data_IF_447080668348
#
_entry.id   IF_447080668348
#
_cell.length_a   1.000
_cell.length_b   1.000
_cell.length_c   1.000
_cell.angle_alpha   90.00
_cell.angle_beta   90.00
_cell.angle_gamma   90.00
#
_symmetry.space_group_name_H-M   'P 1'
#
loop_
_entity.id
_entity.type
_entity.pdbx_description
1 polymer ?
#
# COMPACT_ATOMS: atom_id res chain seq x y z
N UNK A 1 17.79 -34.07 18.38
CA UNK A 1 16.45 -34.41 18.35
C UNK A 1 14.92 -34.55 18.89
N UNK A 2 15.73 -35.83 20.08
CA UNK A 2 14.71 -35.72 21.13
C UNK A 2 14.00 -34.66 21.48
N UNK A 3 15.19 -33.58 22.14
CA UNK A 3 15.46 -32.28 22.90
C UNK A 3 14.51 -31.50 22.25
N UNK A 4 15.18 -31.26 20.93
CA UNK A 4 14.62 -29.98 20.06
C UNK A 4 12.98 -30.11 20.27
N UNK A 5 12.49 -31.16 19.75
CA UNK A 5 10.93 -31.39 19.90
C UNK A 5 10.29 -31.40 21.05
N UNK A 6 10.87 -31.42 22.63
CA UNK A 6 10.65 -31.34 23.83
C UNK A 6 10.40 -30.20 23.82
N UNK A 7 11.33 -28.94 23.51
CA UNK A 7 11.38 -28.10 23.88
C UNK A 7 10.24 -26.97 22.99
N UNK A 8 10.50 -27.59 21.66
CA UNK A 8 9.20 -27.00 20.92
C UNK A 8 7.98 -27.05 20.95
N UNK A 9 7.59 -28.29 21.73
CA UNK A 9 5.85 -28.70 22.11
C UNK A 9 6.01 -27.59 23.56
N UNK A 10 6.71 -27.61 24.33
CA UNK A 10 6.44 -27.18 25.47
C UNK A 10 6.33 -25.48 24.95
N UNK A 11 7.03 -25.05 24.47
CA UNK A 11 6.85 -23.43 23.74
C UNK A 11 5.73 -23.38 23.32
N UNK A 12 5.37 -24.31 22.39
CA UNK A 12 3.44 -24.36 21.50
C UNK A 12 2.65 -24.37 22.80
N UNK A 13 2.92 -25.14 23.56
CA UNK A 13 1.59 -25.45 24.84
C UNK A 13 1.65 -23.75 26.02
N UNK A 14 3.04 -23.18 25.83
CA UNK A 14 3.01 -21.84 26.98
C UNK A 14 2.09 -20.88 26.14
N UNK A 15 2.42 -20.80 24.40
CA UNK A 15 2.05 -20.16 23.93
C UNK A 15 0.22 -20.14 23.69
N UNK A 16 0.09 -21.15 23.56
CA UNK A 16 -1.43 -21.74 23.66
C UNK A 16 -2.12 -21.28 24.68
N UNK A 17 -1.38 -21.22 25.82
CA UNK A 17 -1.93 -21.71 27.23
C UNK A 17 -2.31 -19.79 27.70
N UNK A 18 -1.21 -18.96 26.88
CA UNK A 18 -0.86 -17.65 27.08
C UNK A 18 -2.22 -16.36 26.54
N UNK A 19 -3.37 -16.77 26.77
CA UNK A 19 -4.61 -16.68 26.27
C UNK A 19 -4.04 -14.75 25.72
N UNK A 20 -3.45 -14.52 26.79
CA UNK A 20 -3.27 -12.73 26.59
C UNK A 20 -2.71 -12.69 25.52
N UNK A 21 -1.26 -12.95 25.26
CA UNK A 21 -0.68 -12.59 24.21
C UNK A 21 -0.65 -13.38 23.08
N UNK A 22 -1.45 -14.45 23.01
CA UNK A 22 -2.00 -15.16 21.80
C UNK A 22 -3.39 -14.43 21.08
N UNK A 23 -4.22 -13.47 22.26
CA UNK A 23 -4.75 -12.92 21.85
C UNK A 23 -4.38 -11.21 20.63
N UNK A 24 -3.54 -11.08 21.78
CA UNK A 24 -2.20 -9.91 21.14
C UNK A 24 -1.76 -10.15 19.72
N UNK A 25 -1.43 -11.47 19.71
CA UNK A 25 -0.51 -11.89 18.89
C UNK A 25 -1.86 -12.13 17.24
N UNK A 26 -2.81 -12.25 17.31
CA UNK A 26 -3.75 -12.71 16.32
C UNK A 26 -4.39 -11.39 16.02
N UNK A 27 -4.94 -10.73 17.24
CA UNK A 27 -6.25 -9.72 16.77
C UNK A 27 -5.49 -8.52 16.42
N UNK A 28 -4.54 -8.27 17.45
CA UNK A 28 -3.51 -6.63 16.80
C UNK A 28 -3.35 -6.61 15.20
N UNK A 29 -2.99 -7.51 14.59
CA UNK A 29 -1.95 -7.11 13.16
C UNK A 29 -3.35 -6.97 12.33
N UNK A 30 -4.67 -8.44 12.74
CA UNK A 30 -5.91 -7.83 12.10
C UNK A 30 -6.24 -6.71 12.19
N UNK A 31 -6.79 -6.25 13.27
CA UNK A 31 -7.44 -4.66 13.88
C UNK A 31 -6.04 -3.42 12.69
N UNK A 32 -5.07 -3.75 13.16
CA UNK A 32 -4.08 -2.69 12.44
C UNK A 32 -4.18 -3.00 11.19
N UNK A 33 -4.07 -3.59 10.51
CA UNK A 33 -4.52 -4.18 8.99
C UNK A 33 -6.07 -3.56 8.44
N UNK A 34 -7.23 -3.79 9.32
CA UNK A 34 -8.32 -2.60 9.71
C UNK A 34 -8.00 -1.11 9.31
N UNK A 35 -7.37 -0.99 10.82
CA UNK A 35 -7.68 0.70 11.24
C UNK A 35 -6.70 1.27 9.96
N UNK A 36 -5.28 0.80 9.03
CA UNK A 36 -4.68 1.76 8.56
C UNK A 36 -5.14 1.30 6.82
N UNK A 37 -5.75 -0.27 6.56
CA UNK A 37 -6.61 -0.17 5.42
C UNK A 37 -7.30 0.58 5.19
N UNK A 38 -8.26 0.89 6.13
CA UNK A 38 -9.38 1.89 5.57
C UNK A 38 -9.01 3.38 5.88
N UNK A 39 -8.03 3.88 7.39
CA UNK A 39 -7.66 4.72 7.08
C UNK A 39 -6.46 5.77 5.93
N UNK A 40 -5.91 4.66 5.30
CA UNK A 40 -4.56 5.06 4.47
C UNK A 40 -5.67 4.86 2.71
N UNK A 41 -6.79 5.97 2.82
CA UNK A 41 -7.30 6.19 1.66
C UNK A 41 -6.91 7.00 0.51
N UNK A 42 -5.85 6.89 -0.17
CA UNK A 42 -5.58 7.72 -0.67
C UNK A 42 -5.98 7.67 -2.50
N UNK A 43 -7.43 7.05 -2.43
CA UNK A 43 -8.93 7.27 -3.31
C UNK A 43 -8.95 8.77 -3.89
N UNK A 44 -9.06 9.13 -4.32
CA UNK A 44 -9.23 10.03 -4.83
C UNK A 44 -10.52 10.44 -5.11
N UNK A 45 -11.27 10.60 -4.55
CA UNK A 45 -12.91 10.66 -4.91
C UNK A 45 -13.43 11.35 -4.62
N UNK A 46 -14.16 12.26 -5.80
CA UNK A 46 -15.18 13.23 -5.65
C UNK A 46 -14.31 13.96 -6.06
N UNK A 47 -13.56 14.49 -7.33
CA UNK A 47 -12.09 15.26 -7.96
C UNK A 47 -13.30 16.89 -8.38
N UNK A 48 -13.66 17.77 -7.51
CA UNK A 48 -14.53 18.80 -8.34
C UNK A 48 -13.52 19.64 -9.27
N UNK A 49 -14.00 19.63 -10.24
CA UNK A 49 -13.93 19.74 -12.03
C UNK A 49 -14.53 21.03 -12.23
N UNK A 50 -13.86 22.26 -12.10
CA UNK A 50 -14.71 23.30 -13.21
C UNK A 50 -14.91 23.58 -14.12
N UNK A 51 -15.62 24.00 -15.28
CA UNK A 51 -15.74 23.46 -16.59
C UNK A 51 -16.05 25.48 -17.30
N UNK A 52 -14.98 25.92 -18.08
CA UNK A 52 -15.27 26.86 -18.31
C UNK A 52 -15.16 26.82 -19.80
N UNK A 53 -16.88 27.23 -20.40
CA UNK A 53 -16.92 27.00 -21.91
C UNK A 53 -17.24 28.09 -22.82
N UNK A 54 -15.70 28.75 -23.25
CA UNK A 54 -15.98 30.07 -23.98
C UNK A 54 -16.77 29.85 -25.54
N UNK A 55 -16.75 28.33 -26.26
CA UNK A 55 -17.27 27.49 -27.56
C UNK A 55 -18.48 27.80 -26.96
N UNK A 56 -19.56 27.76 -26.12
CA UNK A 56 -21.04 27.73 -25.96
C UNK A 56 -21.44 26.97 -27.45
N UNK A 57 -21.09 25.94 -27.59
CA UNK A 57 -21.60 25.00 -28.54
C UNK A 57 -22.33 23.72 -28.18
N UNK A 58 -22.94 22.72 -28.98
CA UNK A 58 -23.75 21.52 -28.20
C UNK A 58 -22.68 20.96 -27.99
N UNK A 59 -21.33 20.48 -28.60
CA UNK A 59 -20.29 19.84 -28.61
C UNK A 59 -19.53 20.26 -27.12
N UNK A 60 -19.22 21.24 -26.96
CA UNK A 60 -18.98 21.74 -25.85
C UNK A 60 -19.42 21.05 -24.14
N UNK A 61 -20.69 21.62 -24.71
CA UNK A 61 -21.73 21.36 -23.39
C UNK A 61 -21.77 20.10 -23.01
N UNK A 62 -21.69 18.99 -24.10
CA UNK A 62 -21.98 17.11 -23.91
C UNK A 62 -20.32 16.79 -23.23
N UNK A 63 -19.56 17.62 -23.96
CA UNK A 63 -17.84 17.20 -23.05
C UNK A 63 -18.40 17.40 -21.56
N UNK A 64 -18.53 18.73 -21.15
CA UNK A 64 -18.34 18.91 -19.71
C UNK A 64 -19.72 18.08 -18.93
N UNK A 65 -20.62 18.12 -19.59
CA UNK A 65 -22.06 16.70 -19.32
C UNK A 65 -21.27 15.37 -19.08
N UNK A 66 -20.39 14.88 -19.76
CA UNK A 66 -19.63 13.56 -19.72
C UNK A 66 -18.90 13.35 -18.78
N UNK A 67 -18.10 14.80 -18.37
CA UNK A 67 -17.11 14.57 -17.38
C UNK A 67 -17.78 14.56 -15.78
N UNK A 68 -19.18 15.68 -15.93
CA UNK A 68 -19.66 15.52 -14.97
C UNK A 68 -20.37 14.10 -14.52
N UNK A 69 -20.61 13.76 -15.42
CA UNK A 69 -21.51 12.18 -15.08
C UNK A 69 -20.45 11.28 -14.66
N UNK A 70 -19.59 11.53 -15.06
CA UNK A 70 -18.40 10.13 -14.49
C UNK A 70 -18.32 9.91 -13.14
N UNK A 71 -17.98 8.76 -12.80
CA UNK A 71 -17.58 8.47 -11.33
C UNK A 71 -16.39 8.88 -10.93
N UNK A 72 -15.63 9.97 -11.29
CA UNK A 72 -14.37 11.22 -11.07
C UNK A 72 -14.58 12.21 -10.99
N UNK A 73 -15.38 12.61 -11.40
CA UNK A 73 -15.32 14.47 -11.32
C UNK A 73 -16.87 14.78 -10.75
N UNK A 74 -16.90 15.76 -10.15
CA UNK A 74 -18.46 16.58 -9.47
C UNK A 74 -18.03 18.08 -9.88
N UNK A 75 -19.69 18.52 -9.75
CA UNK A 75 -19.44 19.72 -10.33
C UNK A 75 -19.76 21.02 -9.15
N UNK A 76 -19.19 21.74 -9.17
CA UNK A 76 -18.60 22.82 -8.38
C UNK A 76 -20.24 23.39 -7.64
N UNK A 77 -20.42 23.73 -6.47
CA UNK A 77 -21.77 24.20 -5.96
C UNK A 77 -21.68 25.58 -6.32
N UNK A 78 -20.37 26.50 -6.79
CA UNK A 78 -20.36 28.30 -6.94
C UNK A 78 -20.51 28.07 -8.16
N UNK A 79 -20.73 29.03 -9.16
CA UNK A 79 -20.87 29.80 -10.47
C UNK A 79 -19.38 30.03 -10.94
N UNK A 80 -18.83 30.14 -11.83
CA UNK A 80 -16.85 30.12 -12.50
C UNK A 80 -17.45 31.12 -12.62
N UNK A 81 -16.16 32.08 -12.43
CA UNK A 81 -16.23 33.52 -12.72
C UNK A 81 -15.21 33.30 -14.12
N UNK A 82 -16.01 33.68 -15.36
CA UNK A 82 -15.59 33.42 -16.62
C UNK A 82 -14.23 34.99 -16.92
N UNK A 83 -14.09 35.68 -16.54
CA UNK A 83 -13.04 37.00 -15.92
C UNK A 83 -12.32 36.66 -15.60
N UNK A 84 -12.34 35.89 -14.22
CA UNK A 84 -11.01 35.28 -13.40
C UNK A 84 -11.15 33.35 -13.21
N UNK A 85 -11.12 32.69 -13.47
CA UNK A 85 -11.46 31.65 -13.99
C UNK A 85 -10.30 30.66 -12.64
N UNK A 86 -9.66 31.32 -12.26
CA UNK A 86 -8.59 31.07 -11.51
C UNK A 86 -9.29 31.12 -10.13
N UNK A 87 -9.66 32.16 -9.65
CA UNK A 87 -10.51 32.41 -8.24
C UNK A 87 -10.83 31.39 -7.96
N UNK A 88 -11.60 30.63 -8.62
CA UNK A 88 -12.32 29.31 -7.67
C UNK A 88 -11.11 28.08 -7.32
N UNK A 89 -9.77 27.62 -7.91
CA UNK A 89 -8.84 27.53 -7.55
C UNK A 89 -8.49 27.64 -6.44
N UNK A 90 -8.21 29.22 -6.41
CA UNK A 90 -7.34 30.12 -5.48
C UNK A 90 -8.43 29.83 -3.86
N UNK A 91 -9.66 29.58 -3.84
CA UNK A 91 -10.78 29.32 -3.06
C UNK A 91 -10.56 28.08 -2.66
N UNK A 92 -10.19 26.91 -3.29
CA UNK A 92 -10.21 25.70 -2.95
C UNK A 92 -11.44 24.75 -2.50
N UNK A 93 -12.28 25.58 -3.59
CA UNK A 93 -13.73 25.12 -4.24
C UNK A 93 -13.75 24.28 -5.05
N UNK A 94 -12.77 24.26 -6.04
CA UNK A 94 -12.66 23.31 -7.26
C UNK A 94 -10.87 22.99 -7.50
N UNK A 95 -10.50 21.57 -7.53
CA UNK A 95 -9.23 20.99 -7.79
C UNK A 95 -8.45 20.74 -8.85
N UNK A 96 -9.34 21.31 -10.26
CA UNK A 96 -8.97 21.71 -11.71
C UNK A 96 -9.83 22.51 -12.51
N UNK A 97 -9.52 23.00 -13.72
CA UNK A 97 -10.55 23.79 -14.32
C UNK A 97 -10.17 23.64 -15.91
N UNK A 98 -11.28 22.78 -16.63
CA UNK A 98 -11.34 22.81 -17.88
C UNK A 98 -11.45 24.29 -18.62
N UNK A 99 -11.11 24.36 -19.42
CA UNK A 99 -11.14 25.66 -20.55
C UNK A 99 -11.13 24.83 -22.39
N UNK A 100 -12.35 25.13 -22.25
CA UNK A 100 -12.99 25.03 -23.86
C UNK A 100 -12.47 25.99 -24.68
N UNK A 101 -11.86 26.32 -25.47
CA UNK A 101 -11.54 27.92 -26.28
C UNK A 101 -12.68 27.84 -27.31
N UNK A 102 -12.77 29.12 -27.94
CA UNK A 102 -13.55 28.97 -29.57
C UNK A 102 -12.92 28.17 -30.23
N UNK A 103 -14.28 27.72 -31.20
CA UNK A 103 -13.33 26.86 -32.28
C UNK A 103 -13.66 25.02 -32.13
N UNK A 104 -13.58 24.70 -30.19
CA UNK A 104 -13.79 23.26 -30.76
C UNK A 104 -14.75 22.52 -31.11
N UNK A 105 -15.87 22.75 -31.40
CA UNK A 105 -17.01 22.34 -31.99
C UNK A 105 -16.85 21.58 -33.97
N UNK A 106 -15.89 23.03 -34.35
CA UNK A 106 -15.41 23.28 -35.57
C UNK A 106 -14.05 22.55 -36.11
N UNK A 107 -13.50 22.47 -35.16
CA UNK A 107 -12.29 21.86 -34.99
C UNK A 107 -13.06 20.38 -34.90
N UNK A 108 -13.54 19.94 -34.26
CA UNK A 108 -14.35 18.50 -33.70
C UNK A 108 -14.97 17.76 -35.19
N UNK A 109 -15.40 18.31 -36.39
CA UNK A 109 -16.17 18.31 -37.25
C UNK A 109 -15.00 18.28 -38.52
N UNK A 110 -14.48 19.01 -38.34
CA UNK A 110 -13.52 18.65 -39.71
C UNK A 110 -11.62 17.91 -39.27
N UNK A 111 -12.10 17.22 -37.97
CA UNK A 111 -11.28 16.53 -37.68
C UNK A 111 -9.46 17.10 -37.75
N UNK A 112 -9.75 18.27 -37.55
CA UNK A 112 -8.37 19.15 -36.81
C UNK A 112 -8.16 18.84 -35.56
N UNK A 113 -6.71 19.00 -35.34
CA UNK A 113 -5.79 18.99 -33.98
C UNK A 113 -6.26 20.20 -33.15
N UNK A 114 -6.82 20.34 -31.97
CA UNK A 114 -7.07 21.24 -31.11
C UNK A 114 -6.99 21.00 -29.75
N UNK A 115 -6.42 22.18 -29.23
CA UNK A 115 -5.71 22.00 -27.60
C UNK A 115 -6.95 22.38 -26.74
N UNK A 116 -7.06 21.92 -25.73
CA UNK A 116 -8.10 21.68 -24.62
C UNK A 116 -7.15 22.32 -23.35
N UNK A 117 -7.89 23.72 -22.78
CA UNK A 117 -6.85 24.06 -21.65
C UNK A 117 -6.77 22.98 -20.24
N UNK A 118 -6.23 22.37 -19.50
CA UNK A 118 -6.56 22.32 -18.21
C UNK A 118 -5.20 22.43 -17.18
N UNK A 119 -6.26 23.30 -16.37
CA UNK A 119 -5.58 23.92 -14.90
C UNK A 119 -5.63 23.25 -13.57
N UNK A 120 -4.87 22.65 -13.37
CA UNK A 120 -5.07 21.97 -12.20
C UNK A 120 -4.18 22.52 -10.85
N UNK A 121 -4.89 22.74 -9.66
CA UNK A 121 -4.35 22.70 -8.44
C UNK A 121 -2.43 21.74 -8.02
N UNK A 122 -1.53 22.51 -8.06
CA UNK A 122 -0.69 21.70 -8.02
C UNK A 122 0.08 21.47 -6.61
N UNK A 123 -0.70 21.71 -5.38
CA UNK A 123 -0.23 21.58 -3.94
C UNK A 123 -0.32 20.43 -3.92
N UNK A 124 -1.44 19.28 -4.73
CA UNK A 124 -1.24 18.14 -4.47
C UNK A 124 -1.02 17.35 -5.66
N UNK A 125 0.11 16.72 -6.06
CA UNK A 125 0.77 16.22 -6.99
C UNK A 125 -0.26 14.90 -7.38
N UNK A 126 -0.47 13.86 -6.57
CA UNK A 126 -1.55 12.90 -6.44
C UNK A 126 -2.85 13.07 -7.36
N UNK A 127 -3.24 14.34 -6.75
CA UNK A 127 -4.78 14.84 -7.66
C UNK A 127 -4.37 15.64 -8.66
N UNK A 128 -3.38 16.09 -9.27
CA UNK A 128 -3.18 16.88 -10.13
C UNK A 128 -2.42 15.75 -11.27
N UNK A 129 -2.10 14.56 -10.87
CA UNK A 129 -1.71 13.48 -11.93
C UNK A 129 -3.52 12.83 -12.00
N UNK A 130 -4.11 12.74 -11.30
CA UNK A 130 -5.53 11.79 -11.42
C UNK A 130 -6.44 12.52 -11.82
N UNK A 131 -6.33 14.46 -12.30
CA UNK A 131 -7.30 14.97 -12.93
C UNK A 131 -6.68 14.94 -14.41
N UNK A 132 -5.03 14.63 -14.32
CA UNK A 132 -4.88 14.39 -15.75
C UNK A 132 -5.40 13.51 -16.74
N UNK A 133 -5.07 12.22 -15.83
CA UNK A 133 -5.13 10.95 -16.94
C UNK A 133 -6.72 10.81 -16.74
N UNK A 134 -7.59 10.79 -15.78
CA UNK A 134 -8.79 11.02 -15.88
C UNK A 134 -9.72 11.86 -17.15
N UNK A 135 -9.22 13.14 -17.07
CA UNK A 135 -9.66 13.79 -18.45
C UNK A 135 -9.26 13.22 -19.43
N UNK A 136 -7.84 12.90 -19.58
CA UNK A 136 -7.21 12.21 -20.95
C UNK A 136 -8.23 11.21 -21.41
N UNK A 137 -7.90 10.45 -20.49
CA UNK A 137 -9.04 8.99 -20.35
C UNK A 137 -10.84 9.43 -20.87
N UNK A 138 -11.21 10.28 -20.22
CA UNK A 138 -12.54 10.70 -20.65
C UNK A 138 -12.87 11.37 -22.11
N UNK A 139 -11.79 11.82 -22.21
CA UNK A 139 -11.44 12.86 -23.74
C UNK A 139 -11.12 12.15 -25.12
N UNK A 140 -10.61 10.97 -24.82
CA UNK A 140 -9.88 9.57 -26.00
C UNK A 140 -11.45 9.13 -26.05
N UNK A 141 -12.15 8.66 -25.04
CA UNK A 141 -13.37 8.18 -24.91
C UNK A 141 -14.75 9.19 -25.76
N UNK A 142 -14.72 10.08 -25.50
CA UNK A 142 -15.77 11.28 -26.43
C UNK A 142 -15.12 11.20 -27.81
N UNK A 143 -14.06 11.35 -27.54
CA UNK A 143 -13.46 11.31 -29.47
C UNK A 143 -13.98 10.03 -30.25
N UNK A 144 -13.64 8.99 -29.38
CA UNK A 144 -13.82 7.55 -30.15
C UNK A 144 -15.44 7.34 -30.32
N UNK A 145 -16.10 8.05 -29.56
CA UNK A 145 -17.86 8.16 -29.98
C UNK A 145 -18.15 8.80 -30.93
N UNK A 146 -17.43 10.21 -31.46
CA UNK A 146 -18.13 10.84 -32.41
C UNK A 146 -17.03 10.90 -33.90
N UNK A 147 -15.87 10.26 -33.76
CA UNK A 147 -15.10 10.18 -35.18
C UNK A 147 -15.85 9.05 -35.83
N UNK A 148 -16.01 9.01 -36.76
CA UNK A 148 -16.17 7.97 -37.90
C UNK A 148 -15.57 7.14 -37.73
N UNK A 149 -15.72 5.46 -38.10
CA UNK A 149 -14.33 4.12 -37.82
C UNK A 149 -13.81 4.38 -38.59
N UNK A 150 -13.83 5.20 -40.10
CA UNK A 150 -12.97 5.41 -41.19
C UNK A 150 -11.44 6.37 -41.00
N UNK A 151 -11.82 7.22 -40.20
CA UNK A 151 -11.15 8.77 -39.67
C UNK A 151 -10.09 8.17 -38.93
N UNK A 152 -8.83 7.61 -39.80
CA UNK A 152 -7.63 7.32 -39.34
C UNK A 152 -6.98 8.80 -38.76
N UNK A 153 -7.08 9.33 -37.57
CA UNK A 153 -6.10 9.93 -36.39
C UNK A 153 -5.12 9.49 -36.96
N UNK A 154 -3.76 10.37 -37.65
CA UNK A 154 -2.76 10.19 -37.37
C UNK A 154 -2.21 10.47 -35.78
N UNK A 155 -1.95 9.68 -35.14
CA UNK A 155 -1.78 9.45 -34.05
C UNK A 155 -1.87 8.51 -32.89
N UNK A 156 -0.64 8.12 -32.92
CA UNK A 156 -0.37 6.75 -31.93
C UNK A 156 -1.41 6.57 -30.54
N UNK A 157 -2.54 6.61 -30.16
CA UNK A 157 -3.35 6.08 -29.57
C UNK A 157 -2.77 5.35 -28.20
N UNK A 158 -2.03 5.49 -27.88
CA UNK A 158 -1.18 4.89 -26.50
C UNK A 158 -2.87 4.93 -25.55
N UNK A 159 -3.36 3.83 -25.48
CA UNK A 159 -4.41 3.81 -24.32
C UNK A 159 -3.54 2.86 -23.30
N UNK A 160 -3.06 3.35 -22.29
CA UNK A 160 -2.92 2.81 -20.92
C UNK A 160 -3.63 2.34 -20.64
N UNK A 161 -3.21 0.68 -20.67
CA UNK A 161 -4.02 -0.52 -19.96
C UNK A 161 -3.36 -0.83 -18.76
N UNK A 162 -3.82 -0.27 -17.58
CA UNK A 162 -3.43 -0.82 -16.27
C UNK A 162 -3.63 -2.35 -16.14
N UNK A 163 -2.44 -3.38 -16.08
CA UNK A 163 -2.75 -4.62 -15.77
C UNK A 163 -2.83 -4.73 -14.52
N UNK A 164 -3.07 -4.67 -13.62
CA UNK A 164 -3.08 -5.39 -11.83
C UNK A 164 -4.22 -4.15 -11.13
N UNK A 165 -4.16 -3.53 -11.43
CA UNK A 165 -5.02 -2.33 -10.59
C UNK A 165 -5.75 -1.42 -11.66
N UNK A 166 -6.78 -1.90 -12.27
CA UNK A 166 -7.24 -1.01 -13.57
C UNK A 166 -8.41 0.20 -12.74
N UNK A 167 -9.10 -0.15 -11.43
CA UNK A 167 -9.70 0.96 -11.12
C UNK A 167 -8.52 1.84 -9.96
N UNK A 168 -7.39 1.79 -9.99
CA UNK A 168 -6.65 2.37 -9.17
C UNK A 168 -6.79 2.42 -7.93
N UNK A 169 -7.19 1.57 -7.27
CA UNK A 169 -7.82 1.26 -5.26
C UNK A 169 -6.62 1.17 -5.08
N UNK A 170 -6.93 2.49 -4.05
CA UNK A 170 -5.07 2.37 -3.03
C UNK A 170 -4.99 1.14 -1.74
N UNK A 171 -6.50 0.65 -1.73
CA UNK A 171 -6.34 -0.25 -1.02
C UNK A 171 -5.91 -1.78 -1.27
N UNK A 172 -5.53 -2.04 -2.93
CA UNK A 172 -5.17 -2.99 -3.88
C UNK A 172 -3.59 -3.02 -3.22
N UNK A 173 -3.02 -1.58 -3.44
CA UNK A 173 -1.56 -1.56 -3.09
C UNK A 173 -1.02 -1.68 -1.47
N UNK A 174 -1.52 -0.66 -0.91
CA UNK A 174 -1.52 -0.45 0.34
C UNK A 174 -1.74 -1.71 1.40
N UNK A 175 -2.57 -2.33 1.50
CA UNK A 175 -3.01 -3.41 2.09
C UNK A 175 -2.11 -4.52 2.16
N UNK A 176 -1.56 -4.76 0.74
CA UNK A 176 -0.65 -6.32 1.13
C UNK A 176 0.66 -5.70 1.30
N UNK A 177 1.09 -4.34 1.23
CA UNK A 177 2.51 -3.97 1.60
C UNK A 177 2.24 -3.80 3.67
N UNK A 178 1.07 -3.01 3.80
CA UNK A 178 0.73 -3.20 5.18
C UNK A 178 1.00 -4.74 5.96
N UNK A 179 0.61 -5.59 5.28
CA UNK A 179 0.59 -6.92 5.91
C UNK A 179 2.40 -7.15 6.06
N UNK A 180 3.04 -7.07 4.84
CA UNK A 180 4.29 -7.24 4.89
C UNK A 180 4.83 -6.59 6.58
N UNK A 181 4.51 -5.34 6.01
CA UNK A 181 5.40 -4.69 8.04
C UNK A 181 4.67 -4.85 8.93
N UNK A 182 3.41 -5.27 9.31
CA UNK A 182 3.12 -5.49 9.94
C UNK A 182 3.27 -6.85 10.53
N UNK A 183 3.72 -7.85 9.39
CA UNK A 183 4.08 -9.39 9.84
C UNK A 183 5.73 -8.92 10.41
N UNK A 184 6.20 -8.62 9.42
CA UNK A 184 7.78 -8.47 10.28
C UNK A 184 8.11 -7.62 11.96
N UNK A 185 7.18 -7.00 11.37
CA UNK A 185 7.30 -6.17 13.21
C UNK A 185 6.77 -6.74 14.36
N UNK A 186 5.81 -7.72 13.98
CA UNK A 186 5.18 -8.66 14.90
C UNK A 186 6.31 -10.19 14.78
N UNK A 187 6.76 -10.71 13.95
CA UNK A 187 7.58 -11.70 14.22
C UNK A 187 8.92 -11.11 15.02
N UNK A 188 9.25 -10.18 14.35
CA UNK A 188 10.80 -9.33 15.25
C UNK A 188 10.36 -9.28 16.81
N UNK A 189 9.29 -8.79 17.04
CA UNK A 189 8.70 -8.49 18.25
C UNK A 189 8.34 -9.89 19.32
N UNK A 190 8.04 -10.94 18.71
CA UNK A 190 7.90 -11.99 19.42
C UNK A 190 8.87 -12.55 19.94
N UNK A 191 10.13 -12.80 18.81
CA UNK A 191 11.43 -13.41 19.43
C UNK A 191 12.09 -12.57 19.90
N UNK A 192 12.31 -11.09 19.93
CA UNK A 192 13.11 -10.29 20.38
C UNK A 192 12.45 -10.46 22.27
N UNK A 193 11.09 -10.11 21.87
CA UNK A 193 10.67 -10.47 24.08
C UNK A 193 11.05 -11.90 24.85
N UNK A 194 10.48 -12.44 23.75
CA UNK A 194 10.66 -14.20 24.66
C UNK A 194 12.35 -14.11 24.82
N UNK A 195 13.19 -14.12 23.97
CA UNK A 195 14.75 -14.81 24.38
C UNK A 195 15.01 -13.09 25.40
N UNK A 196 15.15 -11.92 25.29
CA UNK A 196 14.94 -10.95 26.78
C UNK A 196 13.84 -10.96 27.85
N UNK A 197 13.07 -11.79 27.36
CA UNK A 197 12.51 -12.41 29.18
C UNK A 197 13.29 -13.83 29.96
N UNK A 198 13.60 -14.63 28.84
CA UNK A 198 14.35 -15.27 29.87
C UNK A 198 15.74 -14.73 30.33
N UNK A 199 16.29 -13.59 29.49
CA UNK A 199 17.43 -13.22 30.27
C UNK A 199 17.18 -12.28 31.98
N UNK A 200 16.18 -11.56 30.97
CA UNK A 200 15.59 -10.70 32.48
C UNK A 200 15.55 -11.74 33.48
N UNK A 201 14.80 -12.78 33.39
CA UNK A 201 14.32 -13.74 34.92
C UNK A 201 15.01 -14.57 34.71
N UNK A 202 16.66 -14.53 34.07
CA UNK A 202 18.00 -15.57 34.95
C UNK A 202 17.78 -16.94 34.22
N UNK A 203 16.59 -17.16 33.40
CA UNK A 203 16.37 -19.01 32.70
C UNK A 203 16.87 -18.90 31.47
N UNK A 204 17.52 -18.06 31.26
CA UNK A 204 18.52 -18.36 30.17
C UNK A 204 20.07 -19.16 30.52
N UNK A 205 20.44 -18.50 31.84
CA UNK A 205 21.91 -19.33 32.08
C UNK A 205 21.41 -21.19 32.67
N UNK A 206 20.42 -21.47 33.65
CA UNK A 206 19.65 -22.24 33.41
C UNK A 206 19.53 -23.09 32.52
N UNK A 207 19.17 -22.86 30.45
CA UNK A 207 19.12 -23.61 29.76
C UNK A 207 20.51 -23.84 29.24
N UNK A 208 21.90 -22.81 29.65
CA UNK A 208 22.40 -23.18 29.00
C UNK A 208 23.49 -24.11 29.96
N UNK A 209 23.47 -24.44 31.01
CA UNK A 209 24.03 -25.33 31.76
C UNK A 209 23.36 -26.73 31.48
N UNK A 210 22.39 -27.00 30.83
CA UNK A 210 21.48 -28.04 30.62
C UNK A 210 22.40 -28.79 29.52
N UNK A 211 22.48 -30.09 29.58
CA UNK A 211 23.13 -31.42 28.37
C UNK A 211 22.30 -30.84 27.13
N UNK A 212 22.32 -29.83 26.27
CA UNK A 212 21.70 -29.24 25.25
C UNK A 212 22.36 -28.57 24.47
N UNK A 213 22.04 -28.87 23.27
CA UNK A 213 23.21 -28.01 22.39
C UNK A 213 22.28 -26.61 22.12
N UNK A 214 22.92 -25.35 21.88
CA UNK A 214 22.31 -23.92 21.99
C UNK A 214 21.68 -23.66 20.66
N UNK A 215 22.12 -24.05 19.54
CA UNK A 215 21.25 -24.94 18.39
C UNK A 215 20.33 -25.24 18.78
N UNK A 216 19.91 -26.34 19.13
CA UNK A 216 18.96 -27.36 19.58
C UNK A 216 17.78 -26.07 20.68
N UNK A 217 18.21 -25.58 21.45
CA UNK A 217 17.38 -24.56 22.28
C UNK A 217 16.67 -23.73 21.53
N UNK A 218 18.03 -22.71 20.41
CA UNK A 218 16.73 -21.43 19.53
C UNK A 218 16.46 -22.70 18.93
N UNK A 219 16.42 -23.40 17.72
CA UNK A 219 15.36 -24.17 16.83
C UNK A 219 14.32 -25.11 17.83
N UNK A 220 14.25 -25.28 18.64
CA UNK A 220 12.87 -25.55 19.56
C UNK A 220 12.25 -24.66 19.98
N UNK A 221 12.82 -23.12 20.09
CA UNK A 221 12.07 -22.09 20.63
C UNK A 221 11.47 -21.52 19.24
N UNK A 222 12.09 -20.90 18.41
CA UNK A 222 11.64 -20.30 17.10
C UNK A 222 10.90 -21.67 16.48
N UNK A 223 10.92 -22.48 16.10
CA UNK A 223 9.82 -23.45 15.31
C UNK A 223 8.22 -23.38 15.92
N UNK A 224 7.93 -23.13 16.70
CA UNK A 224 6.59 -22.86 17.51
C UNK A 224 6.41 -21.16 16.95
N UNK A 225 6.96 -20.80 17.03
CA UNK A 225 7.10 -19.11 16.65
C UNK A 225 6.54 -18.92 15.02
N UNK A 226 7.29 -19.64 14.37
CA UNK A 226 7.27 -19.73 12.67
C UNK A 226 5.34 -20.26 12.82
N UNK A 227 5.46 -21.13 13.21
CA UNK A 227 4.00 -21.60 13.51
C UNK A 227 3.00 -20.83 13.22
N UNK A 228 3.26 -20.00 14.81
CA UNK A 228 2.61 -19.14 14.84
C UNK A 228 2.27 -17.54 13.50
N UNK A 229 3.45 -17.48 13.51
CA UNK A 229 3.20 -16.25 12.29
C UNK A 229 3.01 -16.65 11.20
N UNK A 230 3.07 -18.08 11.22
CA UNK A 230 2.63 -18.48 9.40
C UNK A 230 0.78 -18.76 9.67
N UNK A 231 0.46 -18.71 10.92
CA UNK A 231 -1.41 -18.90 10.60
C UNK A 231 -1.15 -17.51 11.17
N UNK A 232 -0.85 -16.67 11.63
CA UNK A 232 -1.10 -15.36 11.60
C UNK A 232 -1.14 -14.53 10.27
N UNK A 233 -0.12 -14.77 9.67
CA UNK A 233 -0.15 -14.59 7.96
C UNK A 233 -0.88 -15.08 7.07
N UNK A 234 -1.63 -16.02 7.41
CA UNK A 234 -2.45 -16.54 6.67
C UNK A 234 -4.12 -15.73 7.25
N UNK A 235 -4.21 -15.79 8.12
CA UNK A 235 -5.37 -14.86 9.00
C UNK A 235 -5.42 -13.47 8.60
N UNK A 236 -4.38 -12.73 8.16
CA UNK A 236 -4.42 -11.64 7.94
C UNK A 236 -4.47 -11.30 6.31
N UNK A 237 -4.11 -12.37 5.93
CA UNK A 237 -3.93 -12.44 3.82
C UNK A 237 -5.61 -12.72 3.51
N UNK A 238 -6.39 -13.61 4.21
CA UNK A 238 -7.82 -14.19 4.19
C UNK A 238 -8.61 -12.63 4.05
N UNK A 239 -8.30 -11.75 5.89
CA UNK A 239 -8.68 -10.50 5.97
C UNK A 239 -8.41 -9.75 5.13
N UNK A 240 -7.64 -9.35 4.28
CA UNK A 240 -7.16 -8.61 3.24
C UNK A 240 -7.91 -8.86 1.69
N UNK A 241 -8.12 -10.14 1.82
CA UNK A 241 -9.09 -10.74 0.40
C UNK A 241 -10.55 -10.22 0.88
N UNK A 242 -10.69 -10.66 1.99
CA UNK A 242 -12.24 -10.66 2.43
C UNK A 242 -12.89 -9.44 2.38
N UNK A 243 -12.51 -8.24 3.14
CA UNK A 243 -12.44 -6.94 4.00
C UNK A 243 -12.13 -5.76 2.90
N UNK A 244 -10.97 -5.95 1.92
CA UNK A 244 -10.76 -5.23 1.12
C UNK A 244 -10.57 -5.52 -0.08
N UNK A 245 -11.06 -6.90 -0.46
CA UNK A 245 -11.23 -7.49 -1.66
C UNK A 245 -9.99 -7.47 -2.79
N UNK A 246 -8.80 -7.73 -2.05
CA UNK A 246 -7.50 -7.59 -2.80
C UNK A 246 -7.16 -9.11 -3.51
N UNK A 247 -7.26 -8.53 -4.65
CA UNK A 247 -7.25 -9.60 -5.86
C UNK A 247 -5.59 -10.57 -5.45
N UNK A 248 -5.56 -11.65 -4.99
CA UNK A 248 -4.31 -12.64 -4.61
C UNK A 248 -4.11 -13.37 -6.47
N UNK A 249 -3.37 -12.38 -6.80
CA UNK A 249 -3.22 -13.56 -8.44
C UNK A 249 -2.33 -13.90 -8.65
N UNK A 250 -2.16 -15.52 -9.12
CA UNK A 250 -1.15 -16.32 -9.33
C UNK A 250 -1.09 -17.55 -8.18
N UNK A 251 0.01 -18.53 -8.12
CA UNK A 251 0.21 -19.19 -7.28
C UNK A 251 0.13 -18.93 -5.68
N UNK A 252 -0.76 -19.40 -4.82
CA UNK A 252 -0.60 -18.88 -3.37
C UNK A 252 -0.20 -20.09 -2.55
N UNK A 253 0.72 -21.55 -3.21
CA UNK A 253 1.62 -22.44 -2.71
C UNK A 253 3.43 -21.40 -3.11
N UNK A 254 3.46 -20.74 -3.74
CA UNK A 254 4.59 -19.54 -3.85
C UNK A 254 4.55 -18.43 -3.03
N UNK A 255 3.24 -17.71 -2.88
CA UNK A 255 3.34 -16.51 -2.05
C UNK A 255 3.05 -17.46 -0.45
N UNK A 256 2.89 -18.98 0.03
CA UNK A 256 3.16 -19.51 1.36
C UNK A 256 4.72 -20.08 1.35
N UNK A 257 5.17 -19.98 0.53
CA UNK A 257 6.57 -20.45 0.47
C UNK A 257 7.64 -19.14 0.41
N UNK A 258 7.49 -18.30 -0.22
CA UNK A 258 7.82 -16.95 -0.05
C UNK A 258 7.74 -16.01 1.34
N UNK A 259 6.37 -16.57 1.82
CA UNK A 259 6.12 -16.04 3.39
C UNK A 259 6.73 -16.77 4.60
N UNK A 260 7.33 -17.77 4.24
CA UNK A 260 7.77 -18.56 4.98
C UNK A 260 9.20 -18.67 5.07
N UNK A 261 9.79 -17.57 4.37
CA UNK A 261 10.78 -17.40 3.86
C UNK A 261 11.40 -16.49 4.64
N UNK A 262 10.34 -15.48 4.62
CA UNK A 262 10.25 -13.62 4.78
C UNK A 262 9.73 -13.99 6.58
N UNK A 263 8.70 -14.97 7.03
CA UNK A 263 8.89 -15.11 8.44
C UNK A 263 10.10 -15.60 8.98
N UNK A 264 10.49 -16.57 8.78
CA UNK A 264 11.91 -16.82 9.06
C UNK A 264 13.34 -16.04 9.06
N UNK A 265 13.28 -14.84 8.41
CA UNK A 265 14.25 -13.58 8.26
C UNK A 265 13.51 -12.69 8.82
N UNK A 266 12.19 -12.55 9.41
CA UNK A 266 11.87 -11.44 10.32
C UNK A 266 12.00 -12.11 11.83
N UNK A 267 11.81 -13.27 12.09
CA UNK A 267 12.05 -13.81 13.33
C UNK A 267 13.68 -14.19 13.80
N UNK A 268 14.65 -13.72 12.81
CA UNK A 268 16.02 -13.36 12.66
C UNK A 268 16.97 -12.60 13.13
N UNK A 269 15.34 -11.10 12.60
CA UNK A 269 16.28 -10.21 12.95
C UNK A 269 15.63 -9.87 14.57
N UNK A 270 14.35 -10.28 15.01
CA UNK A 270 14.09 -10.29 16.44
C UNK A 270 14.66 -11.04 17.53
N UNK A 271 15.88 -11.89 17.22
CA UNK A 271 16.68 -13.19 17.49
C UNK A 271 17.69 -12.11 17.73
N UNK A 272 17.98 -11.09 16.31
CA UNK A 272 19.69 -10.47 16.19
C UNK A 272 19.47 -9.54 17.95
N UNK A 273 17.91 -8.68 17.72
CA UNK A 273 17.98 -7.69 18.63
C UNK A 273 18.06 -8.65 19.80
N UNK A 274 17.40 -9.99 20.62
CA UNK A 274 17.59 -10.24 21.78
C UNK A 274 18.90 -10.32 22.33
N UNK A 275 19.86 -10.67 21.28
CA UNK A 275 21.28 -10.59 21.79
C UNK A 275 21.85 -9.84 22.26
N UNK A 276 20.99 -8.25 21.37
CA UNK A 276 22.24 -7.15 22.13
C UNK A 276 21.37 -6.39 23.44
N UNK A 277 20.11 -6.90 23.64
CA UNK A 277 19.53 -6.52 24.44
C UNK A 277 19.19 -7.16 26.15
N UNK A 278 18.97 -6.57 27.34
CA UNK A 278 18.49 -7.63 28.33
C UNK A 278 17.40 -7.42 29.26
N UNK A 279 16.95 -6.42 28.86
CA UNK A 279 15.21 -6.25 29.20
C UNK A 279 14.50 -6.12 28.28
N UNK A 280 12.84 -6.74 28.65
CA UNK A 280 11.82 -7.10 27.55
C UNK A 280 11.37 -5.54 27.20
N UNK A 281 11.94 -4.81 27.83
CA UNK A 281 11.32 -3.25 27.58
C UNK A 281 12.04 -2.70 26.49
N UNK A 282 13.12 -2.80 26.59
CA UNK A 282 14.59 -2.44 25.57
C UNK A 282 14.62 -3.25 24.10
N UNK A 283 14.02 -4.24 24.47
CA UNK A 283 13.79 -5.50 23.14
C UNK A 283 12.38 -5.20 22.26
N UNK A 284 11.26 -4.46 22.81
CA UNK A 284 10.45 -4.13 22.11
C UNK A 284 10.83 -2.77 21.44
N UNK A 285 11.26 -1.81 22.24
CA UNK A 285 11.55 -0.40 21.62
C UNK A 285 12.68 -0.60 20.22
N UNK A 286 13.65 -1.12 20.59
CA UNK A 286 14.67 -1.78 19.53
C UNK A 286 13.65 -2.78 18.15
N UNK A 287 12.95 -3.04 18.75
CA UNK A 287 12.32 -4.13 17.77
C UNK A 287 11.47 -3.19 16.90
N UNK A 288 9.83 -2.45 17.78
CA UNK A 288 9.31 -1.56 17.01
C UNK A 288 10.34 -0.71 15.87
N UNK A 289 11.17 0.23 16.69
CA UNK A 289 12.06 0.96 15.57
C UNK A 289 13.42 0.40 14.63
N UNK A 290 13.63 -0.93 14.84
CA UNK A 290 14.56 -1.15 14.00
C UNK A 290 13.20 -1.87 12.55
N UNK A 291 12.11 -2.44 13.19
CA UNK A 291 11.14 -2.74 11.97
C UNK A 291 10.66 -2.03 11.60
N UNK A 292 9.90 -1.40 12.13
CA UNK A 292 8.59 0.02 11.59
C UNK A 292 9.05 0.44 10.70
N UNK A 293 10.15 1.55 11.63
CA UNK A 293 10.15 3.26 10.75
C UNK A 293 11.52 2.92 9.58
N UNK A 294 12.23 1.72 9.34
CA UNK A 294 12.75 1.63 7.78
C UNK A 294 12.09 0.26 6.77
N UNK A 295 10.92 0.20 7.72
CA UNK A 295 10.23 -0.64 6.46
C UNK A 295 9.31 0.51 6.07
N UNK A 296 8.51 1.11 6.45
CA UNK A 296 7.59 1.91 6.02
C UNK A 296 8.58 2.40 4.94
N UNK A 297 9.58 3.27 5.20
CA UNK A 297 10.10 3.83 4.51
C UNK A 297 11.04 3.56 3.90
N UNK A 298 11.29 2.27 3.44
CA UNK A 298 12.72 2.04 2.42
C UNK A 298 12.09 0.63 1.86
N UNK A 299 10.98 0.35 2.09
CA UNK A 299 10.16 -0.81 1.74
C UNK A 299 9.60 -0.84 -0.25
N UNK A 300 9.59 0.33 -0.53
CA UNK A 300 8.64 0.43 -1.54
C UNK A 300 7.32 1.07 -1.49
N UNK A 301 7.02 0.85 0.04
CA UNK A 301 5.41 1.15 0.67
C UNK A 301 5.16 2.84 0.42
N UNK A 302 5.93 3.38 1.04
CA UNK A 302 5.20 4.81 0.75
C UNK A 302 5.78 5.42 -0.54
N UNK A 303 7.29 5.36 -0.88
CA UNK A 303 8.00 5.90 -1.87
C UNK A 303 8.72 4.84 -2.74
N UNK A 304 8.42 4.87 -4.39
CA UNK A 304 9.00 4.15 -5.07
C UNK A 304 10.47 4.17 -4.87
N UNK A 305 11.41 2.89 -4.61
CA UNK A 305 12.27 2.74 -4.28
C UNK A 305 13.12 3.63 -5.20
N UNK A 306 12.81 3.16 -6.68
CA UNK A 306 13.95 3.99 -7.48
C UNK A 306 14.02 5.76 -7.82
N UNK A 307 12.90 6.31 -6.86
CA UNK A 307 13.09 7.94 -6.96
C UNK A 307 13.84 8.12 -5.40
N UNK A 308 14.19 7.12 -4.70
CA UNK A 308 15.10 7.77 -3.37
C UNK A 308 16.53 7.77 -4.91
N UNK A 309 17.54 8.73 -3.33
CA UNK A 309 19.22 8.34 -3.65
C UNK A 309 19.37 7.45 -3.70
N UNK A 310 20.34 7.41 -4.31
CA UNK A 310 21.12 5.75 -4.22
C UNK A 310 21.77 5.32 -3.08
N UNK A 311 21.81 6.21 -2.33
CA UNK A 311 22.77 5.66 -0.64
C UNK A 311 21.31 5.21 -0.07
N UNK A 312 19.86 5.89 0.18
CA UNK A 312 19.16 4.91 0.23
C UNK A 312 18.67 3.86 0.01
N UNK A 313 18.78 3.86 -1.46
CA UNK A 313 18.06 2.37 -1.99
C UNK A 313 19.36 1.57 -1.64
N UNK A 314 20.64 1.74 -1.68
CA UNK A 314 21.15 0.88 -1.08
C UNK A 314 21.20 0.00 -0.06
N UNK A 315 20.59 0.88 1.58
CA UNK A 315 19.98 0.92 2.50
C UNK A 315 18.88 -0.24 2.37
N UNK A 316 17.65 0.34 1.15
CA UNK A 316 16.64 -0.85 1.23
C UNK A 316 16.71 -2.11 1.07
N UNK A 317 18.15 -2.53 0.48
CA UNK A 317 18.57 -3.90 0.04
C UNK A 317 18.91 -5.17 1.63
N UNK A 318 18.80 -4.37 2.66
CA UNK A 318 18.80 -4.80 4.12
C UNK A 318 17.51 -5.26 4.83
N UNK A 319 16.24 -4.32 4.35
CA UNK A 319 15.21 -4.39 5.18
C UNK A 319 14.36 -5.58 4.25
N UNK A 320 13.86 -6.37 4.64
CA UNK A 320 12.82 -7.75 4.28
C UNK A 320 11.79 -7.14 3.63
N UNK A 321 10.67 -6.21 4.19
CA UNK A 321 9.79 -5.99 3.80
C UNK A 321 9.92 -5.58 2.04
N UNK A 322 11.18 -4.97 1.57
CA UNK A 322 11.59 -4.33 0.37
C UNK A 322 11.19 -5.65 -0.66
N UNK A 323 11.39 -7.26 -0.13
CA UNK A 323 11.26 -8.28 -1.21
C UNK A 323 10.00 -8.70 -1.06
N UNK A 324 9.36 -8.95 -0.02
CA UNK A 324 7.46 -9.01 0.12
C UNK A 324 6.57 -8.12 -0.34
N UNK A 325 6.78 -7.09 -0.25
CA UNK A 325 6.13 -6.59 -0.72
C UNK A 325 6.51 -6.22 -2.99
#
# INVERSE_FOLDING_TARGET
>A
MRSLRFIAQKEFYHILRDARSLTIILVMPVMMTFLYGYAVNMDIEDIVLSTVDYDQTMESRELARRLYNSTYFSKPDVEVDYHDPKRILRSGKAHAILVIKPGFAGALQRGESFSLGLIVDGSDNNMSAAVQNYSNQLLQQFLIDRLDPNVHLPGIVISPRVLYNPDLKSSHFFVPALVAIILLMISALLTSVTIAREKETGTMEQLLIAPIKPIEILLGKILPYVVVALLDGILVLVFAKVIFGVPFVGSHLLLLGFGLIYISASLSIGILISSLVETQQVAMMFAAMTTMLPSVMLSGFIFAIKNMPIALQLLSYIIPAKYFV
#
